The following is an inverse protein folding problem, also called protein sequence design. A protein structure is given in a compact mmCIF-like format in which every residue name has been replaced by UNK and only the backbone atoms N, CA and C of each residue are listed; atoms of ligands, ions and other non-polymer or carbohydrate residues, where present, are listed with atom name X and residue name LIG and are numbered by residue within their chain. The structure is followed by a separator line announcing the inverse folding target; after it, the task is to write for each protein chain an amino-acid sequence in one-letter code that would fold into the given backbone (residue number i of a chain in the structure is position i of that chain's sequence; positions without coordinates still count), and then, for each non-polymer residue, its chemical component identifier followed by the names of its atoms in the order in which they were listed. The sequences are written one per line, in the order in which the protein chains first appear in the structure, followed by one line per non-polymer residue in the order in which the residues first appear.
data_IF_075375218511
#
_entry.id   IF_075375218511
#
_cell.length_a   1.000
_cell.length_b   1.000
_cell.length_c   1.000
_cell.angle_alpha   90.00
_cell.angle_beta   90.00
_cell.angle_gamma   90.00
#
_symmetry.space_group_name_H-M   'P 1'
#
loop_
_entity.id
_entity.type
_entity.pdbx_description
1 polymer ?
#
# COMPACT_ATOMS: atom_id res chain seq x y z
N UNK A 1 -58.25 33.60 -6.49
CA UNK A 1 -56.34 32.90 -7.23
C UNK A 1 -55.99 32.13 -5.70
N UNK A 2 -55.16 31.13 -6.29
CA UNK A 2 -55.00 29.99 -5.25
C UNK A 2 -53.77 30.73 -4.83
N UNK A 3 -53.58 30.21 -3.25
CA UNK A 3 -52.47 29.96 -2.24
C UNK A 3 -51.39 29.08 -2.85
N UNK A 4 -50.25 30.03 -2.64
CA UNK A 4 -48.59 29.25 -2.46
C UNK A 4 -48.16 29.84 -1.31
N UNK A 5 -47.94 28.95 0.19
CA UNK A 5 -47.11 28.90 0.70
C UNK A 5 -45.72 28.39 0.48
N UNK A 6 -44.90 28.93 0.28
CA UNK A 6 -43.36 28.13 -0.27
C UNK A 6 -43.06 27.44 1.30
N UNK A 7 -43.08 26.58 1.62
CA UNK A 7 -42.51 25.53 2.70
C UNK A 7 -40.92 25.46 2.53
N UNK A 8 -40.11 26.14 3.60
CA UNK A 8 -38.45 26.05 3.59
C UNK A 8 -38.81 24.38 4.20
N UNK A 9 -38.29 23.32 3.36
CA UNK A 9 -37.50 22.20 3.78
C UNK A 9 -35.69 22.72 4.47
N UNK A 10 -35.43 22.54 5.32
CA UNK A 10 -33.97 22.23 5.51
C UNK A 10 -33.54 20.85 5.38
N UNK A 11 -33.07 21.35 4.20
CA UNK A 11 -31.94 19.97 4.25
C UNK A 11 -31.04 20.23 5.41
N UNK A 12 -31.12 19.41 6.14
CA UNK A 12 -30.27 18.52 7.36
C UNK A 12 -28.96 18.44 6.26
N UNK A 13 -27.95 19.07 6.47
CA UNK A 13 -26.55 18.35 5.91
C UNK A 13 -25.91 17.57 7.07
N UNK A 14 -26.45 15.96 7.21
CA UNK A 14 -25.84 15.35 8.04
C UNK A 14 -24.32 15.22 7.32
N UNK A 15 -23.00 15.90 7.81
CA UNK A 15 -21.92 16.54 8.05
C UNK A 15 -21.93 15.29 8.88
N UNK A 16 -21.23 14.11 7.96
CA UNK A 16 -20.58 12.69 8.53
C UNK A 16 -19.86 13.23 9.64
N UNK A 17 -19.82 13.75 10.93
CA UNK A 17 -18.57 13.40 12.23
C UNK A 17 -18.79 12.29 12.04
N UNK A 18 -17.06 11.81 11.61
CA UNK A 18 -16.49 10.96 11.77
C UNK A 18 -15.97 11.32 13.32
N UNK A 19 -16.65 10.72 13.93
CA UNK A 19 -16.06 10.98 15.71
C UNK A 19 -14.72 10.61 15.74
N UNK A 20 -14.43 10.90 16.45
CA UNK A 20 -12.87 10.36 17.16
C UNK A 20 -12.80 8.42 17.52
N UNK A 21 -14.34 8.88 18.00
CA UNK A 21 -14.67 6.93 18.42
C UNK A 21 -14.47 5.93 17.11
N UNK A 22 -14.12 6.37 16.00
CA UNK A 22 -14.20 5.13 15.00
C UNK A 22 -12.55 4.65 14.40
N UNK A 23 -11.56 5.88 14.76
CA UNK A 23 -10.04 5.36 15.01
C UNK A 23 -9.37 4.32 16.02
N UNK A 24 -10.55 4.57 17.17
CA UNK A 24 -10.07 4.00 18.36
C UNK A 24 -10.37 2.16 18.43
N UNK A 25 -11.39 1.77 17.02
CA UNK A 25 -12.19 0.53 17.09
C UNK A 25 -11.01 -0.36 16.05
N UNK A 26 -9.45 0.02 15.73
CA UNK A 26 -8.94 -0.88 15.19
C UNK A 26 -7.81 -0.81 16.24
N UNK A 27 -7.32 -0.60 17.10
CA UNK A 27 -6.80 -0.72 18.42
C UNK A 27 -7.19 -1.50 19.43
N UNK A 28 -8.50 -1.86 19.53
CA UNK A 28 -9.09 -2.62 20.67
C UNK A 28 -8.47 -3.76 21.25
N UNK A 29 -8.03 -3.86 22.28
CA UNK A 29 -7.60 -5.26 22.54
C UNK A 29 -5.76 -5.26 21.68
N UNK A 30 -4.99 -4.07 21.48
CA UNK A 30 -3.84 -4.10 21.13
C UNK A 30 -2.94 -3.36 22.10
N UNK A 31 -2.28 -4.34 22.99
CA UNK A 31 -1.42 -3.12 23.76
C UNK A 31 -0.08 -2.26 22.96
N UNK A 32 -0.53 -1.29 22.81
CA UNK A 32 0.15 -0.37 21.89
C UNK A 32 1.37 0.11 22.85
N UNK A 33 2.71 0.26 22.67
CA UNK A 33 4.01 1.06 23.54
C UNK A 33 3.55 2.67 23.31
N UNK A 34 3.54 3.56 24.28
CA UNK A 34 3.91 5.09 24.66
C UNK A 34 4.76 5.49 23.92
N UNK A 35 5.55 6.10 23.14
CA UNK A 35 6.78 6.82 23.09
C UNK A 35 6.31 8.20 23.10
N UNK A 36 7.19 8.58 24.42
CA UNK A 36 7.16 10.12 24.76
C UNK A 36 8.33 10.78 24.20
N UNK A 37 8.47 12.04 23.54
CA UNK A 37 9.87 12.60 23.34
C UNK A 37 9.14 14.64 23.44
N UNK A 38 10.45 15.19 23.70
CA UNK A 38 10.26 16.23 23.89
C UNK A 38 10.57 16.95 22.62
N UNK A 39 9.60 17.78 22.20
CA UNK A 39 9.64 18.86 21.46
C UNK A 39 10.29 19.85 21.14
N UNK A 40 11.90 19.80 20.41
CA UNK A 40 12.60 20.86 20.53
C UNK A 40 13.73 21.69 19.05
N UNK A 41 14.19 22.13 19.58
CA UNK A 41 15.18 22.76 18.13
C UNK A 41 16.60 22.56 18.64
N UNK A 42 17.28 21.55 17.89
CA UNK A 42 16.64 20.58 16.72
C UNK A 42 15.97 19.69 18.01
N UNK A 43 15.12 18.84 16.70
CA UNK A 43 14.84 17.51 17.00
C UNK A 43 15.58 16.46 17.54
N UNK A 44 15.47 15.71 18.25
CA UNK A 44 16.12 14.70 18.76
C UNK A 44 15.35 13.22 19.26
N UNK A 45 15.16 12.36 18.42
CA UNK A 45 15.55 11.84 17.31
C UNK A 45 14.63 12.76 16.21
N UNK A 46 15.05 12.82 14.88
CA UNK A 46 14.01 13.45 13.41
C UNK A 46 13.64 12.56 13.09
N UNK A 47 13.72 11.27 13.30
CA UNK A 47 13.39 9.89 12.52
C UNK A 47 13.12 8.92 13.85
N UNK A 48 11.84 7.78 14.09
CA UNK A 48 11.46 7.30 14.78
C UNK A 48 10.85 6.08 14.59
N UNK A 49 10.80 4.98 14.78
CA UNK A 49 9.91 3.82 14.16
C UNK A 49 9.31 3.70 15.35
N UNK A 50 8.22 3.19 15.33
CA UNK A 50 6.99 2.57 16.14
C UNK A 50 5.93 1.58 15.27
N UNK A 51 5.46 0.91 15.99
CA UNK A 51 4.37 -0.43 15.63
C UNK A 51 2.81 0.79 15.75
N UNK A 52 2.23 0.16 14.62
CA UNK A 52 0.52 0.29 14.27
C UNK A 52 -0.29 -0.25 16.11
N UNK A 53 -1.15 0.43 16.69
CA UNK A 53 -1.34 0.77 17.84
C UNK A 53 -0.48 1.92 18.98
N UNK A 54 0.80 2.03 18.40
CA UNK A 54 1.61 3.00 19.08
C UNK A 54 0.89 4.33 19.49
N UNK A 55 1.46 4.81 20.07
CA UNK A 55 1.14 5.99 20.43
C UNK A 55 2.27 7.04 20.53
N UNK A 56 2.70 7.99 20.14
CA UNK A 56 3.25 8.93 20.21
C UNK A 56 3.27 10.61 20.99
N UNK A 57 3.39 10.56 21.88
CA UNK A 57 2.92 11.80 22.43
C UNK A 57 4.43 12.98 22.58
N UNK A 58 4.18 14.03 22.15
CA UNK A 58 5.24 15.25 22.51
C UNK A 58 4.61 16.47 22.67
N UNK A 59 5.85 16.62 23.54
CA UNK A 59 5.39 17.30 24.90
C UNK A 59 6.86 18.80 24.55
N UNK A 60 6.28 20.36 25.41
CA UNK A 60 7.35 20.96 24.66
C UNK A 60 6.95 22.20 25.86
N UNK A 61 7.69 23.03 26.30
CA UNK A 61 7.43 24.37 26.68
C UNK A 61 8.27 25.82 25.97
N UNK A 62 7.55 27.21 26.19
CA UNK A 62 7.51 27.71 25.42
C UNK A 62 7.12 27.74 23.79
N UNK A 63 6.93 28.76 22.73
CA UNK A 63 6.43 28.79 21.72
C UNK A 63 6.66 27.96 20.92
N UNK A 64 5.52 26.36 20.44
CA UNK A 64 5.86 25.62 19.68
C UNK A 64 4.45 25.00 19.22
N UNK A 65 4.64 24.40 18.15
CA UNK A 65 2.91 23.99 16.98
C UNK A 65 3.54 22.80 16.46
N UNK A 66 2.70 22.01 16.26
CA UNK A 66 2.61 21.06 15.14
C UNK A 66 1.36 20.94 13.97
N UNK A 67 2.47 21.12 12.98
CA UNK A 67 1.55 20.87 11.60
C UNK A 67 1.59 19.38 10.93
N UNK A 68 0.84 18.47 10.37
CA UNK A 68 1.19 17.40 9.39
C UNK A 68 0.46 16.42 10.21
N UNK A 69 0.96 15.21 10.03
CA UNK A 69 0.43 14.21 10.89
C UNK A 69 -0.34 12.61 10.31
N UNK A 70 -1.62 13.39 10.01
CA UNK A 70 -2.99 12.65 9.11
C UNK A 70 -3.43 13.29 8.03
N UNK A 71 -3.76 12.74 6.98
CA UNK A 71 -4.06 13.28 5.58
C UNK A 71 -3.75 14.73 5.00
N UNK A 72 -2.77 14.83 5.37
CA UNK A 72 -1.72 15.99 5.02
C UNK A 72 -1.05 15.80 3.85
N UNK A 73 -1.75 15.57 2.58
CA UNK A 73 -1.17 15.63 1.49
C UNK A 73 -0.18 15.95 1.00
N UNK A 74 0.71 17.09 1.75
CA UNK A 74 2.12 17.31 1.07
C UNK A 74 3.17 17.41 2.52
N UNK A 75 2.29 16.99 3.81
CA UNK A 75 3.57 16.83 5.18
C UNK A 75 4.73 16.31 4.92
N UNK A 76 4.93 15.26 3.91
CA UNK A 76 6.51 15.54 3.45
C UNK A 76 7.47 16.38 3.04
N UNK A 77 6.81 17.42 2.45
CA UNK A 77 7.33 18.18 1.27
C UNK A 77 7.68 19.73 2.28
N UNK A 78 6.69 19.78 3.29
CA UNK A 78 6.79 20.64 4.89
C UNK A 78 7.91 20.38 5.54
N UNK A 79 8.11 18.91 5.60
CA UNK A 79 9.18 18.52 6.69
C UNK A 79 10.49 18.83 5.60
N UNK A 80 10.67 18.49 4.73
CA UNK A 80 11.82 18.46 3.74
C UNK A 80 12.22 19.85 3.72
N UNK A 81 11.22 20.78 3.37
CA UNK A 81 11.79 22.23 2.56
C UNK A 81 11.14 23.47 3.62
N UNK A 82 10.31 23.11 4.63
CA UNK A 82 10.07 24.10 5.84
C UNK A 82 8.87 25.07 4.76
N UNK A 83 8.07 24.88 3.77
CA UNK A 83 7.11 25.49 2.99
C UNK A 83 5.65 25.30 3.29
N UNK A 84 5.21 25.77 4.43
CA UNK A 84 3.60 25.30 5.36
C UNK A 84 2.29 26.30 4.54
N UNK A 85 2.65 25.77 3.05
CA UNK A 85 1.63 26.57 1.97
C UNK A 85 0.81 25.32 2.41
N UNK A 86 -0.40 25.62 2.46
CA UNK A 86 -1.88 25.23 2.68
C UNK A 86 -1.25 23.87 3.98
N UNK A 87 -0.80 24.16 4.96
CA UNK A 87 -0.66 23.03 6.27
C UNK A 87 -1.49 23.19 6.90
N UNK A 88 -1.91 22.01 7.41
CA UNK A 88 -3.09 21.54 8.65
C UNK A 88 -2.49 21.59 9.76
N UNK A 89 -2.98 21.72 10.68
CA UNK A 89 -2.85 22.36 12.34
C UNK A 89 -3.06 21.12 12.97
N UNK A 90 -1.82 19.85 13.54
CA UNK A 90 -2.04 18.87 14.46
C UNK A 90 -2.55 19.86 15.76
N UNK A 91 -1.65 20.77 16.63
CA UNK A 91 -1.63 20.88 17.40
C UNK A 91 -0.88 22.81 17.58
N UNK A 92 -2.10 23.56 17.74
CA UNK A 92 -1.89 25.02 18.00
C UNK A 92 -0.50 25.59 19.21
N UNK A 93 -0.40 26.79 18.63
CA UNK A 93 1.26 27.07 19.77
C UNK A 93 0.24 27.76 21.27
N UNK A 94 -1.31 27.47 21.52
CA UNK A 94 -1.54 27.59 22.39
C UNK A 94 -1.42 25.95 23.60
N UNK A 95 -1.21 25.06 22.94
CA UNK A 95 -0.99 24.08 23.82
C UNK A 95 0.45 23.71 23.94
N UNK A 96 0.77 22.80 24.47
CA UNK A 96 2.31 22.32 25.28
C UNK A 96 2.58 20.80 25.24
N UNK A 97 1.59 20.08 24.33
CA UNK A 97 1.94 19.13 24.10
C UNK A 97 0.69 18.97 22.51
N UNK A 98 1.15 17.23 22.10
CA UNK A 98 0.61 16.96 21.05
C UNK A 98 0.39 14.89 21.38
N UNK A 99 -0.35 14.70 21.39
CA UNK A 99 -0.58 13.21 21.08
C UNK A 99 -1.15 12.34 20.29
N UNK A 100 -0.73 11.50 19.54
CA UNK A 100 -1.03 10.50 18.63
C UNK A 100 -1.19 8.89 18.85
N UNK A 101 -2.29 8.45 18.51
CA UNK A 101 -2.56 7.01 18.77
C UNK A 101 -2.25 6.69 17.27
N UNK A 102 -1.53 5.65 16.62
CA UNK A 102 -1.61 5.29 14.88
C UNK A 102 -2.11 3.94 15.15
N UNK A 103 -2.70 4.30 13.71
CA UNK A 103 -3.75 3.22 13.57
C UNK A 103 -3.63 2.29 11.99
N UNK A 104 -2.40 3.14 11.21
CA UNK A 104 -2.62 2.82 9.69
C UNK A 104 -0.85 2.80 10.00
N UNK A 105 -0.03 1.58 8.95
CA UNK A 105 0.84 1.61 8.71
C UNK A 105 1.49 2.59 7.61
N UNK A 106 2.88 3.47 7.89
CA UNK A 106 3.36 4.08 6.88
C UNK A 106 4.09 5.18 7.09
N UNK A 107 4.41 6.38 6.73
CA UNK A 107 4.86 7.45 6.98
C UNK A 107 4.15 8.63 7.23
N UNK A 108 4.80 9.13 9.01
CA UNK A 108 3.97 10.51 8.75
C UNK A 108 4.77 11.44 9.44
N UNK A 109 4.77 12.61 9.01
CA UNK A 109 5.75 14.02 9.35
C UNK A 109 4.90 14.90 10.23
N UNK A 110 5.79 15.56 10.84
CA UNK A 110 5.39 16.37 11.68
C UNK A 110 6.63 17.59 11.81
N UNK A 111 5.96 18.98 11.79
CA UNK A 111 6.98 19.81 11.55
C UNK A 111 6.56 21.22 12.65
N UNK A 112 7.74 22.26 12.92
CA UNK A 112 6.86 23.38 13.86
C UNK A 112 6.87 24.55 12.60
N UNK A 113 5.73 25.27 12.34
CA UNK A 113 5.86 26.58 11.75
C UNK A 113 6.02 27.95 12.13
N UNK A 114 6.74 28.08 13.34
CA UNK A 114 6.95 28.89 14.52
C UNK A 114 8.36 29.70 13.32
N UNK A 115 8.57 30.72 12.82
CA UNK A 115 9.45 31.55 12.53
C UNK A 115 10.69 30.65 12.11
N UNK A 116 11.78 30.24 12.32
CA UNK A 116 13.16 29.67 11.77
C UNK A 116 13.05 28.07 12.29
N UNK A 117 12.11 27.45 13.39
CA UNK A 117 11.64 26.53 13.81
C UNK A 117 12.25 24.68 13.18
N UNK A 118 11.44 25.36 12.41
CA UNK A 118 11.64 23.74 11.30
C UNK A 118 13.08 24.01 10.47
N UNK A 119 13.25 24.78 9.73
CA UNK A 119 14.80 25.62 9.26
C UNK A 119 15.64 25.09 10.51
N UNK A 120 15.62 25.03 11.66
CA UNK A 120 16.81 24.85 12.80
C UNK A 120 16.51 23.15 13.20
N UNK A 121 15.60 22.53 12.23
CA UNK A 121 15.73 21.13 12.70
C UNK A 121 14.24 20.62 13.79
N UNK A 122 13.52 21.48 13.85
CA UNK A 122 12.22 20.86 14.63
C UNK A 122 11.28 20.62 13.67
N UNK A 123 11.39 19.31 13.33
CA UNK A 123 10.66 18.32 12.27
C UNK A 123 10.92 16.73 13.09
N UNK A 124 10.22 15.67 12.74
CA UNK A 124 10.05 14.58 13.06
C UNK A 124 9.35 14.27 11.81
N UNK A 125 10.19 12.87 11.12
CA UNK A 125 9.41 11.27 10.57
C UNK A 125 9.14 9.89 11.53
N UNK A 126 7.93 10.08 11.25
CA UNK A 126 7.61 8.68 11.88
C UNK A 126 7.29 7.89 11.20
N UNK A 127 7.84 6.61 11.29
CA UNK A 127 7.59 5.53 10.44
C UNK A 127 6.97 4.54 11.34
N UNK A 128 5.70 4.43 11.06
CA UNK A 128 4.52 3.39 11.99
C UNK A 128 4.89 1.85 11.22
N UNK A 129 5.01 0.55 11.47
CA UNK A 129 5.58 -0.18 11.09
C UNK A 129 4.24 -1.29 11.58
N UNK A 130 3.53 -2.10 10.54
CA UNK A 130 2.76 -3.23 10.92
C UNK A 130 3.58 -3.91 12.32
N UNK A 131 2.76 -4.31 12.83
CA UNK A 131 2.40 -5.10 14.29
C UNK A 131 2.59 -6.81 13.29
N UNK A 132 3.85 -6.98 13.25
CA UNK A 132 4.04 -8.93 12.89
C UNK A 132 4.38 -9.30 13.92
N UNK A 133 2.71 -9.73 14.68
CA UNK A 133 2.69 -10.89 15.65
C UNK A 133 3.65 -11.88 15.64
N UNK A 134 4.84 -11.77 15.93
CA UNK A 134 6.29 -12.55 16.11
C UNK A 134 5.61 -13.05 17.48
N UNK A 135 5.47 -14.52 17.63
CA UNK A 135 6.01 -15.27 18.91
C UNK A 135 6.43 -15.07 19.74
N UNK A 136 6.37 -15.32 20.97
CA UNK A 136 6.88 -14.96 22.23
C UNK A 136 8.00 -16.24 22.19
N UNK A 137 9.06 -16.03 22.07
CA UNK A 137 9.83 -16.97 22.59
C UNK A 137 10.79 -16.43 23.66
N UNK A 138 10.50 -17.21 25.21
CA UNK A 138 10.83 -16.35 26.20
C UNK A 138 12.64 -16.99 26.43
N UNK A 139 13.71 -15.80 26.45
CA UNK A 139 14.50 -16.41 27.18
C UNK A 139 15.15 -16.98 27.83
N UNK A 140 15.40 -18.42 27.88
CA UNK A 140 15.90 -18.95 28.79
C UNK A 140 17.49 -18.74 29.33
N UNK A 141 17.67 -18.65 30.49
CA UNK A 141 19.13 -18.02 30.98
C UNK A 141 19.80 -19.54 30.94
N UNK A 142 21.02 -19.80 30.63
CA UNK A 142 22.30 -20.70 30.90
C UNK A 142 23.38 -20.09 30.95
N UNK A 143 24.42 -19.79 32.01
CA UNK A 143 25.81 -19.55 31.65
C UNK A 143 26.82 -20.67 31.70
N UNK A 144 27.21 -21.15 30.16
CA UNK A 144 28.37 -21.64 30.04
C UNK A 144 29.92 -20.93 29.81
N UNK A 145 30.79 -21.71 30.58
CA UNK A 145 32.19 -21.25 30.70
C UNK A 145 32.96 -21.11 29.89
N UNK A 146 33.83 -20.15 30.05
CA UNK A 146 35.49 -19.34 29.31
C UNK A 146 36.63 -20.06 29.49
N UNK A 147 37.32 -19.93 28.77
CA UNK A 147 38.34 -20.72 27.64
C UNK A 147 39.68 -21.38 27.98
N UNK A 148 40.17 -21.90 26.97
CA UNK A 148 41.78 -22.53 26.82
C UNK A 148 41.70 -23.45 25.20
N UNK A 149 42.61 -23.27 24.75
CA UNK A 149 43.80 -21.86 24.23
C UNK A 149 44.28 -22.59 22.77
N UNK A 150 44.38 -21.59 22.27
CA UNK A 150 45.49 -20.64 21.00
C UNK A 150 46.22 -22.43 20.10
N UNK A 151 46.96 -22.00 19.31
CA UNK A 151 46.56 -21.15 17.95
C UNK A 151 47.63 -21.73 16.90
N UNK A 152 47.48 -21.26 15.51
CA UNK A 152 48.41 -21.85 14.35
C UNK A 152 47.49 -20.82 13.14
N UNK A 153 48.87 -19.90 13.06
CA UNK A 153 48.72 -18.98 11.64
C UNK A 153 48.10 -19.64 10.33
N UNK A 154 47.65 -18.85 9.71
CA UNK A 154 47.58 -17.71 8.73
C UNK A 154 47.98 -18.30 7.24
N UNK A 155 48.03 -17.33 5.76
CA UNK A 155 47.20 -16.51 5.75
C UNK A 155 46.11 -16.75 4.30
N UNK A 156 45.03 -16.69 3.79
CA UNK A 156 44.74 -15.95 2.23
C UNK A 156 43.36 -15.56 1.81
N UNK A 157 43.10 -14.50 1.00
CA UNK A 157 41.98 -14.10 -0.13
C UNK A 157 40.75 -13.96 0.87
N UNK A 158 40.63 -12.75 1.34
CA UNK A 158 39.26 -11.82 1.16
C UNK A 158 38.46 -12.41 0.05
N UNK A 159 36.99 -12.75 0.52
CA UNK A 159 35.60 -12.03 -1.00
C UNK A 159 35.88 -11.19 -0.27
N UNK A 160 35.19 -9.63 -0.64
CA UNK A 160 34.54 -8.55 -0.74
C UNK A 160 33.39 -8.72 -0.93
N UNK A 161 32.54 -9.45 0.51
CA UNK A 161 31.31 -9.05 0.22
C UNK A 161 30.74 -7.76 0.92
N UNK A 162 30.24 -6.93 -0.52
CA UNK A 162 29.61 -6.01 -0.29
C UNK A 162 27.92 -6.55 -0.15
N UNK A 163 27.91 -5.49 1.23
CA UNK A 163 26.37 -5.75 2.11
C UNK A 163 25.51 -5.31 0.25
N UNK A 164 24.80 -5.96 -0.05
CA UNK A 164 23.61 -5.45 -0.98
C UNK A 164 22.49 -5.46 0.33
N UNK A 165 21.39 -4.27 -0.11
CA UNK A 165 20.47 -4.01 1.18
C UNK A 165 19.42 -5.47 0.91
N UNK A 166 19.51 -5.75 2.03
CA UNK A 166 18.30 -6.33 2.91
C UNK A 166 17.28 -6.34 1.80
N UNK A 167 16.58 -6.93 0.96
CA UNK A 167 15.34 -6.99 0.39
C UNK A 167 14.25 -7.86 1.37
N UNK A 168 13.62 -6.89 1.46
CA UNK A 168 11.87 -7.40 2.19
C UNK A 168 11.94 -8.29 2.11
N UNK A 169 11.47 -8.87 0.62
CA UNK A 169 11.36 -9.88 0.16
C UNK A 169 12.43 -11.18 0.36
N UNK A 170 13.19 -11.16 1.00
CA UNK A 170 13.94 -12.12 2.13
C UNK A 170 14.10 -13.35 0.55
N UNK A 171 14.16 -13.19 -0.73
CA UNK A 171 14.85 -14.42 -1.48
C UNK A 171 13.39 -15.16 -1.95
N UNK A 172 12.39 -14.55 -1.31
CA UNK A 172 10.68 -14.88 -2.18
C UNK A 172 10.90 -15.02 -3.83
N UNK A 173 11.14 -15.38 -4.60
CA UNK A 173 10.74 -15.46 -5.89
C UNK A 173 8.97 -14.93 -6.79
N UNK A 174 9.17 -13.89 -5.95
CA UNK A 174 7.70 -12.78 -6.76
C UNK A 174 7.38 -13.16 -8.13
N UNK A 175 6.02 -13.02 -8.43
CA UNK A 175 5.53 -13.42 -9.80
C UNK A 175 6.01 -11.98 -10.64
N UNK A 176 6.34 -12.02 -11.68
CA UNK A 176 6.20 -10.50 -12.58
C UNK A 176 5.15 -10.63 -13.45
N UNK A 177 4.05 -9.84 -13.29
CA UNK A 177 2.68 -9.21 -14.12
C UNK A 177 3.28 -8.51 -15.14
N UNK A 178 3.58 -8.69 -16.66
CA UNK A 178 3.92 -7.17 -17.71
C UNK A 178 2.64 -7.10 -18.33
N UNK A 179 2.31 -5.77 -18.08
CA UNK A 179 0.87 -5.43 -19.27
C UNK A 179 1.29 -4.79 -20.10
N UNK A 180 0.50 -4.50 -21.26
CA UNK A 180 1.21 -3.21 -22.11
C UNK A 180 0.30 -1.97 -22.00
N UNK A 181 1.01 -0.69 -21.02
CA UNK A 181 0.18 0.22 -20.92
C UNK A 181 -0.47 1.46 -22.11
N UNK A 182 -1.57 1.15 -22.49
CA UNK A 182 -2.26 1.61 -23.68
C UNK A 182 -3.38 2.27 -23.35
N UNK A 183 -4.65 2.76 -24.26
CA UNK A 183 -5.67 3.51 -23.82
C UNK A 183 -7.11 2.92 -24.58
N UNK A 184 -7.72 2.34 -24.31
CA UNK A 184 -8.29 2.21 -22.82
C UNK A 184 -6.95 1.19 -21.97
N UNK A 185 -6.55 1.18 -20.86
CA UNK A 185 -6.07 0.32 -20.48
C UNK A 185 -6.68 -0.82 -19.82
N UNK A 186 -6.11 -2.08 -20.40
CA UNK A 186 -6.94 -3.68 -19.84
C UNK A 186 -6.08 -4.51 -19.29
N UNK A 187 -6.16 -4.89 -17.83
CA UNK A 187 -7.15 -4.69 -17.28
C UNK A 187 -6.84 -3.14 -16.27
N UNK A 188 -8.20 -2.33 -16.28
CA UNK A 188 -8.14 -1.31 -15.60
C UNK A 188 -7.51 -1.44 -13.70
N UNK A 189 -7.87 -2.71 -13.39
CA UNK A 189 -7.47 -3.39 -11.74
C UNK A 189 -7.42 -4.68 -11.89
N UNK A 190 -6.14 -4.56 -10.82
CA UNK A 190 -5.52 -5.76 -11.17
C UNK A 190 -4.54 -6.74 -9.88
N UNK A 191 -4.95 -7.64 -9.72
CA UNK A 191 -4.95 -8.08 -8.04
C UNK A 191 -3.72 -8.86 -7.74
N UNK A 192 -2.11 -8.24 -7.07
CA UNK A 192 -1.30 -9.05 -7.15
C UNK A 192 -1.03 -9.40 -5.36
N UNK A 193 0.29 -10.68 -5.43
CA UNK A 193 0.59 -10.87 -4.10
C UNK A 193 1.70 -9.50 -3.78
N UNK A 194 2.17 -9.36 -2.49
CA UNK A 194 3.31 -9.10 -1.63
C UNK A 194 4.50 -9.91 -2.39
N UNK A 195 5.26 -8.80 -2.50
CA UNK A 195 7.15 -8.65 -3.37
C UNK A 195 6.77 -9.62 -4.64
N UNK A 196 5.37 -9.25 -5.44
CA UNK A 196 5.30 -9.94 -7.40
C UNK A 196 6.25 -8.27 -7.36
N UNK A 197 5.94 -8.59 -8.84
CA UNK A 197 6.18 -7.24 -9.25
C UNK A 197 5.46 -7.08 -10.41
N UNK A 198 5.13 -5.36 -10.67
CA UNK A 198 4.70 -5.03 -11.98
C UNK A 198 5.44 -4.33 -13.35
N UNK A 199 5.13 -4.78 -14.40
CA UNK A 199 5.88 -4.28 -15.37
C UNK A 199 4.75 -3.57 -16.44
N UNK A 200 4.67 -2.49 -16.86
CA UNK A 200 4.41 -1.55 -17.64
C UNK A 200 5.13 -1.30 -18.72
N UNK A 201 4.61 -2.03 -19.88
CA UNK A 201 5.29 -1.19 -21.13
C UNK A 201 4.64 -0.94 -22.32
N UNK A 202 5.22 0.63 -22.83
CA UNK A 202 4.32 1.01 -24.14
C UNK A 202 5.08 1.66 -25.38
N UNK A 203 4.52 2.01 -25.96
CA UNK A 203 5.14 2.61 -27.57
C UNK A 203 4.69 3.87 -27.48
N UNK A 204 5.17 4.67 -28.52
CA UNK A 204 5.05 6.42 -28.34
C UNK A 204 4.78 7.14 -27.28
N UNK A 205 4.25 8.18 -26.84
CA UNK A 205 4.37 8.86 -25.54
C UNK A 205 3.50 8.92 -24.58
N UNK A 206 3.68 8.39 -24.12
CA UNK A 206 3.02 7.88 -22.20
C UNK A 206 3.87 8.28 -20.91
N UNK A 207 3.37 8.40 -20.00
CA UNK A 207 3.98 8.84 -18.57
C UNK A 207 2.81 7.94 -17.68
N UNK A 208 3.84 7.74 -16.22
CA UNK A 208 3.01 6.97 -15.14
C UNK A 208 3.43 8.15 -14.13
N UNK A 209 1.73 8.32 -14.01
CA UNK A 209 1.92 9.45 -12.27
C UNK A 209 0.94 8.56 -11.21
N UNK A 210 1.62 8.98 -10.31
CA UNK A 210 0.98 8.34 -8.75
C UNK A 210 1.86 6.39 -9.01
N UNK A 211 2.07 6.30 -8.15
CA UNK A 211 2.57 4.87 -7.95
C UNK A 211 2.62 4.33 -6.17
N UNK A 212 3.03 5.60 -5.31
CA UNK A 212 3.56 4.69 -4.30
C UNK A 212 3.39 6.06 -3.23
N UNK A 213 2.82 6.18 -1.41
CA UNK A 213 3.00 7.80 -1.04
C UNK A 213 2.01 8.62 -1.35
N UNK A 214 1.37 8.66 -2.76
CA UNK A 214 1.04 9.89 -3.10
C UNK A 214 -0.85 9.80 -2.77
N UNK A 215 -0.94 10.42 -1.29
CA UNK A 215 -2.26 10.61 -0.77
C UNK A 215 -3.14 10.65 -1.88
N UNK A 216 -3.04 11.54 -3.17
CA UNK A 216 -4.66 11.96 -3.46
C UNK A 216 -4.17 10.55 -5.72
N UNK A 217 -3.75 9.78 -5.41
CA UNK A 217 -3.35 8.97 -6.23
C UNK A 217 -4.91 8.41 -6.80
N UNK A 218 -5.88 8.34 -5.91
CA UNK A 218 -7.30 7.34 -5.97
C UNK A 218 -8.09 8.65 -6.55
N UNK A 219 -7.99 9.95 -5.77
CA UNK A 219 -8.44 11.07 -6.92
C UNK A 219 -8.37 10.91 -8.31
N UNK A 220 -6.61 11.58 -7.89
CA UNK A 220 -6.40 11.52 -9.84
C UNK A 220 -6.88 10.55 -10.76
N UNK A 221 -6.72 8.64 -10.29
CA UNK A 221 -7.53 8.17 -11.12
C UNK A 221 -8.87 7.80 -11.42
N UNK A 222 -9.45 8.54 -10.52
CA UNK A 222 -10.99 8.75 -10.75
C UNK A 222 -11.14 9.94 -11.24
N UNK A 223 -10.68 11.04 -11.12
CA UNK A 223 -10.88 12.49 -11.53
C UNK A 223 -9.85 12.99 -12.90
N UNK A 224 -8.71 12.51 -12.93
CA UNK A 224 -8.08 12.86 -13.92
C UNK A 224 -7.60 14.05 -13.78
N UNK A 225 -7.70 14.68 -12.87
CA UNK A 225 -6.75 15.69 -12.09
C UNK A 225 -5.77 16.01 -11.69
N UNK A 226 -4.33 16.20 -11.82
CA UNK A 226 -2.98 16.01 -11.66
C UNK A 226 -2.33 16.88 -10.78
N UNK A 227 -3.23 17.68 -9.93
CA UNK A 227 -2.54 18.59 -9.15
C UNK A 227 -1.81 18.27 -7.98
N UNK A 228 -0.73 18.61 -8.46
CA UNK A 228 0.33 18.07 -7.45
C UNK A 228 0.76 16.13 -7.60
N UNK A 229 0.84 16.05 -8.56
CA UNK A 229 1.33 14.82 -8.86
C UNK A 229 2.58 14.46 -9.35
N UNK A 230 2.61 13.67 -9.04
CA UNK A 230 4.51 13.03 -9.02
C UNK A 230 4.56 11.78 -9.74
N UNK A 231 5.60 12.29 -10.22
CA UNK A 231 5.61 11.42 -11.85
C UNK A 231 6.60 9.86 -11.24
N UNK A 232 6.15 8.90 -11.67
CA UNK A 232 7.01 7.86 -11.43
C UNK A 232 7.41 7.41 -12.36
N UNK A 233 7.31 7.51 -13.81
CA UNK A 233 7.87 7.21 -14.68
C UNK A 233 7.80 8.36 -16.30
N UNK A 234 9.01 8.87 -16.04
CA UNK A 234 8.59 9.56 -17.44
C UNK A 234 8.22 9.61 -18.93
N UNK A 235 7.89 10.53 -19.83
CA UNK A 235 7.46 10.68 -21.36
C UNK A 235 8.80 10.05 -22.07
N UNK A 236 9.51 10.05 -21.14
CA UNK A 236 11.23 9.93 -22.12
C UNK A 236 11.32 8.12 -22.20
N UNK A 237 10.80 7.57 -21.12
CA UNK A 237 10.56 6.30 -21.17
C UNK A 237 9.49 5.39 -21.48
N UNK A 238 9.97 3.76 -22.04
CA UNK A 238 9.27 3.49 -22.55
C UNK A 238 8.80 1.93 -21.68
N UNK A 239 9.03 1.93 -20.47
CA UNK A 239 8.63 0.77 -19.92
C UNK A 239 8.43 1.41 -18.11
N UNK A 240 7.90 1.04 -16.94
CA UNK A 240 7.69 0.86 -15.55
C UNK A 240 7.91 -0.16 -14.94
N UNK A 241 8.48 -0.22 -14.25
CA UNK A 241 8.78 -1.68 -13.12
C UNK A 241 8.85 -1.42 -11.55
N UNK A 242 8.08 -2.35 -10.88
CA UNK A 242 7.77 -1.91 -9.52
C UNK A 242 7.46 -3.00 -8.53
N UNK A 243 8.46 -3.23 -8.04
CA UNK A 243 7.89 -4.81 -6.64
C UNK A 243 7.78 -3.91 -5.46
N UNK A 244 6.55 -4.94 -4.97
CA UNK A 244 5.88 -4.08 -4.17
C UNK A 244 6.33 -5.37 -2.86
N UNK A 245 6.30 -4.29 -1.79
CA UNK A 245 7.17 -4.82 -0.84
C UNK A 245 5.86 -4.84 0.32
N UNK A 246 4.46 -4.06 0.17
CA UNK A 246 4.03 -3.97 1.31
C UNK A 246 2.56 -4.02 0.10
N UNK A 247 1.61 -4.27 1.31
CA UNK A 247 -0.10 -5.01 0.80
C UNK A 247 -0.68 -3.48 0.79
N UNK A 248 -1.72 -3.23 -0.01
CA UNK A 248 -2.48 -2.20 -0.53
C UNK A 248 -2.62 -1.46 -1.73
N UNK A 249 -4.45 -0.73 -2.13
CA UNK A 249 -4.03 -0.34 -3.40
C UNK A 249 -3.32 0.75 -3.76
N UNK A 250 -2.45 0.48 -5.53
CA UNK A 250 -1.86 1.39 -5.58
C UNK A 250 -2.08 1.66 -7.02
N UNK A 251 -2.15 3.01 -7.61
CA UNK A 251 -3.03 3.55 -8.33
C UNK A 251 -1.70 4.54 -9.59
N UNK A 252 -1.90 4.04 -10.92
CA UNK A 252 -1.00 4.41 -11.51
C UNK A 252 -2.03 5.54 -12.95
N UNK A 253 -2.24 6.74 -13.45
CA UNK A 253 -2.15 7.44 -14.57
C UNK A 253 -1.39 7.50 -15.06
N UNK A 254 -2.03 8.02 -16.91
CA UNK A 254 -1.37 8.55 -17.64
C UNK A 254 -2.02 10.19 -17.60
N UNK A 255 -0.94 11.34 -17.72
CA UNK A 255 -1.11 12.45 -17.32
C UNK A 255 -1.17 13.30 -19.21
N UNK A 256 -0.82 12.59 -19.99
CA UNK A 256 -0.62 12.94 -21.29
C UNK A 256 -2.00 13.30 -21.79
N UNK A 257 -1.96 14.58 -22.29
CA UNK A 257 -3.59 15.38 -22.97
C UNK A 257 -4.50 14.54 -22.42
N UNK A 258 -5.81 13.89 -23.61
CA UNK A 258 -6.83 13.12 -22.28
C UNK A 258 -6.74 11.71 -21.96
N UNK A 259 -5.38 10.88 -22.22
CA UNK A 259 -4.97 9.77 -21.84
C UNK A 259 -5.98 9.05 -20.44
N UNK A 260 -5.90 9.50 -19.67
CA UNK A 260 -6.50 8.69 -18.47
C UNK A 260 -7.99 9.24 -18.95
N UNK A 261 -8.57 10.31 -19.41
CA UNK A 261 -9.85 10.59 -19.53
C UNK A 261 -10.85 9.48 -20.52
N UNK A 262 -9.80 8.82 -21.43
CA UNK A 262 -9.75 8.02 -22.24
C UNK A 262 -9.25 6.55 -21.89
N UNK A 263 -9.03 6.61 -20.53
CA UNK A 263 -9.27 5.23 -19.87
C UNK A 263 -7.59 4.40 -19.73
N UNK A 264 -6.58 5.71 -19.97
CA UNK A 264 -4.85 4.88 -19.61
C UNK A 264 -4.87 5.15 -17.66
N UNK A 265 -5.54 4.30 -17.07
CA UNK A 265 -5.26 4.61 -15.64
C UNK A 265 -5.37 2.65 -15.34
N UNK A 266 -4.61 2.55 -14.20
CA UNK A 266 -4.82 0.95 -13.45
C UNK A 266 -4.68 1.52 -11.93
N UNK A 267 -5.92 0.70 -11.16
CA UNK A 267 -5.42 0.60 -10.19
C UNK A 267 -5.05 -1.41 -9.60
N UNK A 268 -3.83 -1.35 -8.49
CA UNK A 268 -3.21 -2.63 -8.75
C UNK A 268 -3.57 -2.80 -6.73
N UNK A 269 -4.02 -3.79 -6.53
CA UNK A 269 -4.50 -4.45 -5.27
C UNK A 269 -3.48 -5.31 -5.02
N UNK A 270 -2.50 -4.44 -4.14
CA UNK A 270 -1.29 -5.36 -3.22
C UNK A 270 -2.11 -6.48 -2.47
N UNK A 271 -2.21 -7.88 -2.53
CA UNK A 271 -2.54 -8.97 -1.09
C UNK A 271 -1.40 -9.06 -0.29
N UNK A 272 -1.63 -9.17 0.65
CA UNK A 272 -0.78 -10.20 2.07
C UNK A 272 -0.29 -11.49 0.83
N UNK A 273 0.84 -12.31 0.90
CA UNK A 273 0.58 -13.62 0.85
C UNK A 273 0.38 -13.82 2.21
N UNK A 274 -0.80 -14.47 2.21
CA UNK A 274 -1.00 -15.37 3.44
C UNK A 274 -0.07 -16.72 3.53
N UNK A 275 1.05 -16.54 4.18
CA UNK A 275 1.37 -18.09 4.17
C UNK A 275 0.61 -19.23 4.51
N UNK A 276 0.16 -19.99 3.55
CA UNK A 276 -0.81 -21.08 3.50
C UNK A 276 -0.07 -21.86 4.20
N UNK A 277 -0.32 -22.51 4.99
CA UNK A 277 0.30 -23.61 6.26
C UNK A 277 1.33 -24.59 5.35
N UNK A 278 2.57 -24.13 5.75
CA UNK A 278 3.30 -24.94 4.64
C UNK A 278 3.03 -25.98 5.69
N UNK A 279 2.75 -27.27 5.09
CA UNK A 279 2.87 -28.80 5.45
C UNK A 279 4.03 -29.31 6.08
N UNK A 280 4.09 -28.89 7.71
CA UNK A 280 5.26 -29.58 8.25
C UNK A 280 5.35 -30.95 7.85
N UNK A 281 6.85 -31.17 7.16
CA UNK A 281 6.72 -32.52 6.45
C UNK A 281 7.18 -33.98 7.85
N UNK A 282 6.43 -34.84 7.13
CA UNK A 282 6.37 -36.15 7.65
C UNK A 282 7.79 -36.87 7.05
N UNK A 283 8.72 -36.94 7.67
CA UNK A 283 9.52 -38.22 7.46
C UNK A 283 9.00 -39.73 8.10
N UNK A 284 9.03 -40.22 6.63
CA UNK A 284 9.01 -41.86 6.54
C UNK A 284 9.89 -42.43 5.21
N UNK A 285 11.13 -42.73 5.15
CA UNK A 285 11.33 -43.45 4.39
C UNK A 285 10.67 -44.88 4.54
N UNK A 286 10.46 -45.71 3.69
CA UNK A 286 10.71 -47.14 3.35
C UNK A 286 10.21 -47.53 2.08
N UNK A 287 10.70 -48.63 1.74
CA UNK A 287 10.80 -48.85 0.21
C UNK A 287 9.69 -49.63 -0.76
N UNK A 288 8.87 -49.26 -1.84
CA UNK A 288 8.23 -50.21 -2.37
C UNK A 288 9.03 -50.99 -3.28
N UNK A 289 9.16 -52.18 -3.58
CA UNK A 289 9.55 -53.22 -4.18
C UNK A 289 8.58 -53.42 -5.00
N UNK A 290 9.00 -53.50 -6.12
CA UNK A 290 8.28 -53.82 -7.61
C UNK A 290 7.54 -55.44 -7.33
N UNK A 291 6.16 -56.02 -7.61
CA UNK A 291 5.61 -56.76 -8.27
C UNK A 291 4.40 -56.51 -8.84
N UNK A 292 4.23 -56.50 -10.49
CA UNK A 292 3.20 -57.24 -11.17
C UNK A 292 2.73 -58.56 -10.36
N UNK A 293 1.93 -59.11 -10.56
CA UNK A 293 1.77 -59.61 -12.40
C UNK A 293 -0.31 -59.23 -12.62
N UNK A 294 -0.45 -59.45 -14.21
CA UNK A 294 -1.27 -60.10 -14.86
C UNK A 294 -2.60 -60.42 -13.93
N UNK A 295 -3.86 -59.93 -14.73
CA UNK A 295 -4.76 -60.87 -16.16
C UNK A 295 -5.47 -60.39 -16.91
N UNK A 296 -5.29 -61.18 -18.01
CA UNK A 296 -5.80 -61.17 -19.10
C UNK A 296 -7.73 -60.78 -18.84
N UNK A 297 -8.05 -60.24 -19.91
CA UNK A 297 -9.28 -60.13 -20.66
C UNK A 297 -10.33 -60.61 -20.13
N UNK A 298 -12.11 -60.42 -20.54
CA UNK A 298 -12.61 -60.18 -21.70
C UNK A 298 -13.74 -59.12 -21.44
N UNK A 299 -13.61 -59.13 -22.98
CA UNK A 299 -15.27 -57.71 -23.43
C UNK A 299 -15.98 -58.84 -23.99
N UNK A 300 -16.96 -58.01 -24.93
CA UNK A 300 -18.07 -57.20 -24.56
C UNK A 300 -19.69 -57.86 -24.37
N UNK A 301 -20.58 -57.29 -24.56
CA UNK A 301 -21.92 -57.12 -24.82
C UNK A 301 -23.15 -55.90 -24.33
N UNK A 302 -23.53 -55.55 -25.34
CA UNK A 302 -24.50 -54.28 -25.03
C UNK A 302 -25.60 -54.89 -24.01
N UNK A 303 -27.16 -53.94 -24.55
CA UNK A 303 -27.24 -52.58 -24.79
C UNK A 303 -27.26 -51.34 -23.47
N UNK A 304 -27.95 -50.56 -23.60
CA UNK A 304 -29.23 -49.95 -23.78
C UNK A 304 -29.25 -48.37 -24.38
N UNK A 305 -29.90 -48.03 -25.13
CA UNK A 305 -30.59 -46.79 -25.59
C UNK A 305 -30.00 -45.17 -25.54
N UNK A 306 -29.67 -44.76 -26.87
CA UNK A 306 -29.86 -43.41 -26.83
C UNK A 306 -31.42 -42.62 -27.46
N UNK A 307 -31.40 -41.43 -28.26
CA UNK A 307 -31.59 -40.38 -27.62
C UNK A 307 -32.32 -39.58 -27.34
N UNK A 308 -32.98 -38.20 -27.10
CA UNK A 308 -33.38 -37.46 -28.09
C UNK A 308 -32.73 -36.27 -27.58
N UNK A 309 -31.78 -35.39 -29.09
CA UNK A 309 -31.30 -34.03 -28.79
C UNK A 309 -32.56 -33.50 -29.53
N UNK A 310 -32.30 -31.64 -30.09
CA UNK A 310 -32.98 -30.85 -30.60
C UNK A 310 -33.44 -29.72 -30.13
N UNK A 311 -32.64 -28.26 -30.78
CA UNK A 311 -32.14 -27.47 -31.21
C UNK A 311 -32.07 -26.15 -31.36
N UNK A 312 -30.99 -25.43 -31.11
CA UNK A 312 -30.78 -24.31 -32.07
C UNK A 312 -32.06 -23.02 -31.50
N UNK A 313 -31.39 -21.51 -31.00
CA UNK A 313 -30.22 -20.87 -32.60
C UNK A 313 -30.24 -19.82 -31.70
N UNK A 314 -28.41 -19.34 -32.23
CA UNK A 314 -28.01 -18.12 -32.15
C UNK A 314 -29.22 -16.93 -33.29
N UNK A 315 -28.26 -15.86 -32.98
CA UNK A 315 -28.16 -14.57 -34.13
C UNK A 315 -27.30 -13.80 -33.87
N UNK A 316 -26.59 -13.13 -34.52
CA UNK A 316 -25.69 -12.21 -34.09
C UNK A 316 -27.02 -10.93 -34.17
N UNK A 317 -26.61 -9.70 -34.07
CA UNK A 317 -25.71 -8.39 -35.09
C UNK A 317 -26.63 -7.31 -34.23
N UNK A 318 -25.72 -6.14 -34.68
CA UNK A 318 -25.79 -4.40 -34.16
C UNK A 318 -26.88 -4.35 -35.53
N UNK A 319 -27.26 -2.80 -34.91
CA UNK A 319 -27.82 -1.47 -34.96
C UNK A 319 -28.12 -0.55 -33.84
N UNK A 320 -27.11 0.11 -33.80
CA UNK A 320 -27.36 1.94 -34.34
C UNK A 320 -28.37 2.69 -34.41
N UNK A 321 -28.44 3.64 -33.76
CA UNK A 321 -29.24 5.19 -33.73
C UNK A 321 -30.61 4.87 -33.64
N UNK A 322 -31.19 5.69 -32.54
CA UNK A 322 -31.94 6.94 -32.37
C UNK A 322 -32.77 7.23 -31.28
N UNK A 323 -32.61 8.25 -30.32
CA UNK A 323 -33.50 9.57 -29.40
C UNK A 323 -32.64 10.85 -29.35
N UNK A 324 -32.49 11.71 -30.14
CA UNK A 324 -32.48 13.03 -30.06
C UNK A 324 -33.38 13.36 -30.83
N UNK A 325 -33.76 14.71 -30.10
CA UNK A 325 -35.01 15.47 -30.06
C UNK A 325 -36.46 14.82 -28.82
N UNK A 326 -36.74 15.98 -28.63
CA UNK A 326 -37.39 17.27 -28.42
C UNK A 326 -37.16 17.67 -27.03
N UNK A 327 -36.66 19.24 -26.98
CA UNK A 327 -37.53 20.70 -26.65
C UNK A 327 -36.69 21.94 -25.99
N UNK A 328 -36.73 22.67 -27.23
CA UNK A 328 -36.29 24.06 -26.69
C UNK A 328 -37.41 24.91 -27.52
N UNK A 329 -38.08 26.33 -27.16
CA UNK A 329 -36.84 27.37 -26.54
C UNK A 329 -36.90 27.52 -25.47
#
# INVERSE_FOLDING_TARGET
MQHYTARYMPFAVFLLGITQKALAEVCDGVEGQTHSLTWEIPMDPQEIEIAVCDTLELSWSGTHNVYGWSDSVNAQEWFETCNFTNANEAASSSQSSFTHQYTEAGPYYGVCTIGSHCENGQKIKVIVKDVTASPTAMPTTSPTSPPSGSPTASPTSSPSSSLSPTSVCGGVEGQTHSLTWEIPMDPQEIEIAVCDTLELSWSGTHNVYGWSDSVNAQEWFETCNFTNANEAASSSQSSFTHQYTEAGPYYGVCTIGSHCENGQKIKVIVKDVTASPTATGSPTSSPSSSLSPTKDAVSPMSATLSPTILPWCSSDYSRIEHLKKIMKP
#
